data_IF_099828665167
#
_entry.id   IF_099828665167
#
_cell.length_a   1.000
_cell.length_b   1.000
_cell.length_c   1.000
_cell.angle_alpha   90.00
_cell.angle_beta   90.00
_cell.angle_gamma   90.00
#
_symmetry.space_group_name_H-M   'P 1'
#
loop_
_entity.id
_entity.type
_entity.pdbx_description
1 polymer ?
#
# COMPACT_ATOMS: atom_id res chain seq x y z
N UNK A 1 -3.73 5.83 13.04
CA UNK A 1 -2.44 6.01 13.09
C UNK A 1 -1.61 6.06 12.23
N UNK A 2 -0.87 7.04 12.07
CA UNK A 2 0.14 6.73 10.90
C UNK A 2 1.59 5.62 10.81
N UNK A 3 1.15 4.84 10.23
CA UNK A 3 2.16 3.55 9.89
C UNK A 3 3.35 3.86 9.56
N UNK A 4 4.53 3.07 9.97
CA UNK A 4 6.22 3.63 9.76
C UNK A 4 6.50 2.38 8.47
N UNK A 5 7.37 2.90 7.82
CA UNK A 5 7.77 1.29 7.02
C UNK A 5 8.34 0.64 7.75
N UNK A 6 8.97 0.57 8.85
CA UNK A 6 9.45 -0.30 9.52
C UNK A 6 8.34 -1.33 9.70
N UNK A 7 7.45 -1.05 10.14
CA UNK A 7 6.21 -1.85 10.84
C UNK A 7 5.55 -2.37 9.08
N UNK A 8 5.20 -1.74 8.22
CA UNK A 8 4.98 -2.56 7.00
C UNK A 8 5.99 -3.61 6.80
N UNK A 9 7.17 -3.31 6.98
CA UNK A 9 8.18 -4.34 6.38
C UNK A 9 8.23 -5.40 7.36
N UNK A 10 7.56 -5.24 8.79
CA UNK A 10 7.97 -6.25 9.69
C UNK A 10 6.82 -7.27 9.76
N UNK A 11 5.11 -6.36 9.16
CA UNK A 11 3.91 -7.32 8.92
C UNK A 11 4.55 -7.74 7.44
N UNK A 12 4.85 -7.66 6.44
CA UNK A 12 5.52 -8.32 5.21
C UNK A 12 6.49 -9.20 5.57
N UNK A 13 7.53 -9.10 6.48
CA UNK A 13 8.31 -10.24 6.99
C UNK A 13 7.13 -11.53 7.85
N UNK A 14 6.11 -11.05 8.50
CA UNK A 14 5.21 -11.97 9.19
C UNK A 14 4.54 -12.84 8.03
N UNK A 15 3.95 -11.88 7.28
CA UNK A 15 3.30 -12.58 6.36
C UNK A 15 3.61 -13.87 5.63
N UNK A 16 4.98 -13.37 5.41
CA UNK A 16 6.13 -14.39 4.80
C UNK A 16 6.69 -15.57 5.44
N UNK A 17 6.84 -15.82 6.68
CA UNK A 17 7.46 -16.55 7.66
C UNK A 17 6.00 -17.28 8.24
N UNK A 18 4.69 -17.16 7.91
CA UNK A 18 4.02 -17.65 8.12
C UNK A 18 3.15 -18.33 6.79
N UNK A 19 3.69 -17.47 5.73
CA UNK A 19 3.02 -18.53 4.52
C UNK A 19 4.16 -19.07 3.71
N UNK A 20 5.31 -19.47 4.16
CA UNK A 20 6.24 -20.02 4.11
C UNK A 20 6.74 -21.24 4.88
N UNK A 21 5.75 -22.12 4.19
CA UNK A 21 5.88 -23.65 4.78
C UNK A 21 6.87 -24.30 5.07
N UNK A 22 8.32 -24.33 5.10
CA UNK A 22 9.52 -24.57 5.09
C UNK A 22 10.16 -24.50 6.12
N UNK A 23 9.31 -23.69 7.53
CA UNK A 23 10.02 -23.35 8.50
C UNK A 23 11.35 -22.54 8.32
N UNK A 24 11.81 -22.32 7.35
CA UNK A 24 12.58 -21.53 7.08
C UNK A 24 12.84 -20.32 7.55
N UNK A 25 13.29 -19.60 8.60
CA UNK A 25 13.15 -18.34 8.63
C UNK A 25 14.39 -17.63 8.19
N UNK A 26 14.06 -16.00 7.78
CA UNK A 26 14.63 -15.36 7.32
C UNK A 26 16.21 -15.02 8.36
N UNK A 27 17.26 -14.95 7.91
CA UNK A 27 18.54 -15.11 8.77
C UNK A 27 18.42 -13.59 8.69
N UNK A 28 19.33 -12.65 10.54
CA UNK A 28 18.73 -11.64 10.59
C UNK A 28 19.71 -10.89 10.05
N UNK A 29 20.32 -11.30 9.51
CA UNK A 29 21.25 -10.65 8.27
C UNK A 29 21.41 -10.32 7.25
N UNK A 30 20.27 -10.87 6.73
CA UNK A 30 19.90 -10.59 5.87
C UNK A 30 18.02 -9.81 6.32
N UNK A 31 17.40 -9.50 6.97
CA UNK A 31 16.57 -8.96 7.53
C UNK A 31 17.08 -7.57 7.79
N UNK A 32 18.55 -7.02 7.61
CA UNK A 32 19.09 -5.61 7.72
C UNK A 32 19.00 -5.13 6.03
N UNK A 33 19.39 -6.09 5.14
CA UNK A 33 19.82 -6.00 4.20
C UNK A 33 17.92 -5.82 3.22
N UNK A 34 17.34 -6.49 3.91
CA UNK A 34 15.92 -6.25 3.53
C UNK A 34 14.71 -5.20 3.62
N UNK A 35 14.99 -4.66 5.18
CA UNK A 35 14.83 -3.44 5.60
C UNK A 35 15.10 -2.55 4.87
N UNK A 36 16.47 -2.28 4.32
CA UNK A 36 16.80 -0.89 3.14
C UNK A 36 16.26 -1.16 2.15
N UNK A 37 15.90 -2.34 1.63
CA UNK A 37 15.10 -2.32 0.22
C UNK A 37 13.77 -2.17 0.66
N UNK A 38 13.14 -2.26 1.85
CA UNK A 38 11.73 -2.17 2.69
C UNK A 38 11.30 -0.57 1.97
N UNK A 39 11.95 0.30 2.13
CA UNK A 39 12.35 1.70 1.93
C UNK A 39 12.35 2.27 0.97
N UNK A 40 12.46 1.58 -0.45
CA UNK A 40 12.61 2.18 -1.59
C UNK A 40 11.33 1.06 -1.87
N UNK A 41 11.20 -0.12 -1.39
CA UNK A 41 10.00 -0.57 -2.32
C UNK A 41 8.22 0.35 -1.52
N UNK A 42 8.65 0.22 -0.22
CA UNK A 42 7.26 0.92 0.80
C UNK A 42 7.30 2.71 -0.64
N UNK A 43 8.52 3.31 -1.25
CA UNK A 43 8.63 4.33 -1.71
C UNK A 43 8.06 3.93 -3.16
N UNK A 44 8.32 3.19 -3.76
CA UNK A 44 7.53 2.88 -4.84
C UNK A 44 6.02 2.54 -4.69
N UNK A 45 5.77 1.48 -4.04
CA UNK A 45 4.17 1.18 -3.95
C UNK A 45 3.34 2.39 -3.65
N UNK A 46 4.24 3.75 -2.40
CA UNK A 46 3.78 4.79 -1.95
C UNK A 46 2.91 5.75 -3.12
N UNK A 47 4.06 5.71 -3.66
CA UNK A 47 4.05 6.48 -5.30
C UNK A 47 3.05 6.34 -6.30
N UNK A 48 3.39 4.80 -6.61
CA UNK A 48 2.38 3.62 -7.49
C UNK A 48 0.68 4.57 -6.90
N UNK A 49 0.20 4.18 -5.11
CA UNK A 49 -1.00 4.47 -4.99
C UNK A 49 -1.35 5.61 -4.93
N UNK A 50 -0.61 6.86 -4.79
CA UNK A 50 -0.55 8.31 -4.58
C UNK A 50 -1.13 8.89 -6.24
N UNK A 51 -0.04 8.03 -7.52
CA UNK A 51 -1.12 8.66 -8.21
C UNK A 51 -2.14 8.08 -8.85
N UNK A 52 -2.30 6.89 -8.30
CA UNK A 52 -3.66 6.32 -8.72
C UNK A 52 -4.72 7.42 -7.71
N UNK A 53 -4.55 7.47 -7.02
CA UNK A 53 -5.41 8.47 -6.09
C UNK A 53 -5.69 10.52 -6.55
N UNK A 54 -4.38 10.09 -7.64
CA UNK A 54 -4.29 12.03 -8.22
C UNK A 54 -5.57 12.59 -8.56
N UNK A 55 -6.83 11.64 -8.82
CA UNK A 55 -7.88 12.51 -9.67
C UNK A 55 -8.27 12.98 -8.30
N UNK A 56 -8.12 13.01 -7.47
CA UNK A 56 -8.82 13.36 -6.06
C UNK A 56 -7.85 14.31 -4.88
N UNK A 57 -6.93 14.74 -5.15
CA UNK A 57 -5.90 15.20 -4.69
C UNK A 57 -5.25 16.94 -5.00
N UNK A 58 -4.61 17.66 -3.94
CA UNK A 58 -4.49 18.82 -4.41
C UNK A 58 -2.63 19.09 -3.82
N UNK A 59 -2.43 17.65 -3.59
CA UNK A 59 -0.86 17.75 -3.03
C UNK A 59 -0.37 17.17 -4.40
N UNK A 60 0.49 17.89 -4.91
CA UNK A 60 1.54 17.92 -6.09
C UNK A 60 2.21 16.54 -6.02
N UNK A 61 2.79 16.41 -5.11
CA UNK A 61 3.54 14.74 -4.93
C UNK A 61 3.44 14.53 -3.65
N UNK A 62 3.47 12.78 -3.90
CA UNK A 62 3.78 11.96 -3.14
C UNK A 62 5.05 12.40 -2.04
N UNK A 63 4.75 12.07 -0.46
CA UNK A 63 6.16 12.12 0.28
C UNK A 63 6.80 11.03 0.03
N UNK A 64 8.42 11.30 -0.26
CA UNK A 64 9.35 10.01 -0.60
C UNK A 64 9.70 9.44 0.91
N UNK A 65 9.96 8.54 0.93
CA UNK A 65 10.31 7.61 1.68
C UNK A 65 12.03 7.53 1.75
N UNK A 66 12.54 7.99 2.56
CA UNK A 66 14.27 7.92 2.70
C UNK A 66 14.72 7.18 3.91
N UNK A 67 13.77 6.61 5.07
CA UNK A 67 14.03 6.19 6.06
C UNK A 67 13.07 4.89 6.29
N UNK A 68 13.54 3.66 7.50
CA UNK A 68 12.37 3.04 8.00
C UNK A 68 11.53 3.43 8.96
N UNK A 69 11.63 4.21 9.49
CA UNK A 69 11.20 5.47 10.44
C UNK A 69 10.37 6.46 9.91
N UNK A 70 10.15 6.61 8.72
CA UNK A 70 9.36 7.29 8.05
C UNK A 70 8.41 6.81 7.92
N UNK A 71 6.93 7.72 8.48
CA UNK A 71 5.21 7.20 8.74
C UNK A 71 4.47 7.81 7.07
N UNK A 72 3.63 6.84 6.92
CA UNK A 72 3.03 6.58 5.67
C UNK A 72 1.39 7.83 6.44
N UNK A 73 1.43 8.63 5.59
CA UNK A 73 0.08 9.17 5.76
C UNK A 73 -1.12 8.77 4.45
N UNK A 74 -0.94 7.74 4.66
CA UNK A 74 -2.29 6.90 4.06
C UNK A 74 -3.27 6.28 4.51
N UNK A 75 -3.87 5.81 4.00
CA UNK A 75 -5.28 4.69 4.55
C UNK A 75 -5.08 3.61 4.80
N UNK A 76 -5.57 3.09 5.96
CA UNK A 76 -5.24 1.41 6.11
C UNK A 76 -5.28 0.42 4.93
N UNK A 77 -6.29 0.53 4.18
CA UNK A 77 -5.98 -0.27 3.09
C UNK A 77 -4.89 0.06 1.98
N UNK A 78 -4.49 0.88 2.05
CA UNK A 78 -3.08 1.36 1.29
C UNK A 78 -1.97 0.77 1.98
N UNK A 79 -1.91 1.53 3.49
CA UNK A 79 -0.87 0.40 4.21
C UNK A 79 -0.67 -0.91 4.13
N UNK A 80 -1.94 -1.70 3.96
CA UNK A 80 -2.35 -3.23 3.37
C UNK A 80 -1.63 -3.80 2.50
N UNK A 81 -1.80 -2.75 1.61
CA UNK A 81 -1.27 -2.65 0.06
C UNK A 81 0.37 -2.98 -0.22
N UNK A 82 0.91 -1.37 0.61
CA UNK A 82 2.28 -1.26 0.82
C UNK A 82 2.97 -2.96 1.24
N UNK A 83 2.47 -3.25 2.10
CA UNK A 83 2.90 -4.46 2.98
C UNK A 83 2.79 -5.74 1.87
N UNK A 84 1.54 -5.95 0.89
CA UNK A 84 1.71 -7.26 0.59
C UNK A 84 2.61 -6.46 -0.66
N UNK A 85 2.58 -5.39 -1.30
CA UNK A 85 3.73 -4.72 -2.09
C UNK A 85 5.20 -5.07 -1.72
N UNK A 86 5.60 -4.93 -0.82
CA UNK A 86 7.01 -5.42 -0.07
C UNK A 86 7.33 -6.84 0.17
N UNK A 87 6.22 -7.65 0.52
CA UNK A 87 6.29 -9.17 0.94
C UNK A 87 6.49 -9.52 -0.70
N UNK A 88 5.54 -9.31 -1.67
CA UNK A 88 5.81 -10.10 -3.04
C UNK A 88 7.51 -9.64 -3.52
N UNK A 89 8.15 -8.93 -3.07
CA UNK A 89 9.16 -8.22 -3.77
C UNK A 89 10.23 -9.04 -2.41
N UNK A 90 9.78 -9.57 -1.93
CA UNK A 90 11.01 -10.28 -0.71
C UNK A 90 10.59 -11.72 -0.93
N UNK A 91 9.79 -12.14 -1.17
CA UNK A 91 9.32 -13.34 -1.23
C UNK A 91 10.65 -14.31 -1.74
N UNK A 92 10.66 -15.50 -1.63
CA UNK A 92 11.76 -16.48 -3.01
C UNK A 92 11.42 -16.18 -4.15
N UNK A 93 12.16 -16.14 -5.02
CA UNK A 93 11.72 -15.96 -6.33
C UNK A 93 11.43 -17.08 -7.03
N UNK A 94 11.72 -18.64 -6.18
CA UNK A 94 11.39 -19.94 -6.52
C UNK A 94 10.06 -20.17 -6.28
N UNK A 95 9.54 -19.30 -5.21
CA UNK A 95 7.88 -19.34 -4.83
C UNK A 95 7.17 -18.76 -5.66
N UNK A 96 6.69 -18.91 -6.63
CA UNK A 96 5.86 -18.08 -7.61
C UNK A 96 4.85 -18.34 -7.46
N UNK A 97 4.10 -19.07 -6.35
CA UNK A 97 2.93 -19.36 -6.26
C UNK A 97 2.41 -18.16 -4.89
N UNK A 98 3.62 -18.02 -4.25
CA UNK A 98 3.63 -16.95 -3.12
C UNK A 98 3.85 -15.81 -3.28
N UNK A 99 4.98 -15.74 -4.42
CA UNK A 99 4.96 -14.16 -5.31
C UNK A 99 3.69 -13.52 -5.49
N UNK A 100 2.75 -14.43 -6.29
CA UNK A 100 1.32 -14.66 -7.24
C UNK A 100 0.24 -13.94 -6.23
N UNK A 101 0.12 -14.80 -5.04
CA UNK A 101 -0.27 -14.18 -4.03
C UNK A 101 -0.68 -12.58 -3.53
N UNK A 102 0.69 -13.02 -3.17
CA UNK A 102 1.44 -11.45 -2.38
C UNK A 102 0.65 -10.59 -3.75
N UNK A 103 1.56 -10.24 -5.16
CA UNK A 103 0.86 -9.60 -6.39
C UNK A 103 -0.67 -9.07 -6.36
N UNK A 104 -1.62 -10.68 -6.28
CA UNK A 104 -3.28 -10.41 -6.78
C UNK A 104 -3.62 -9.73 -5.37
N UNK A 105 -2.99 -9.76 -3.77
CA UNK A 105 -3.72 -9.77 -3.15
C UNK A 105 -3.59 -7.77 -2.90
N UNK A 106 -1.90 -7.80 -3.52
CA UNK A 106 -1.94 -5.94 -3.75
C UNK A 106 -2.55 -5.48 -4.64
N UNK A 107 -2.85 -5.79 -5.91
CA UNK A 107 -3.74 -5.61 -6.42
C UNK A 107 -5.09 -5.34 -6.42
N UNK A 108 -6.25 -6.03 -5.61
CA UNK A 108 -6.90 -6.00 -5.09
C UNK A 108 -7.27 -4.78 -4.56
N UNK A 109 -6.21 -4.53 -2.91
CA UNK A 109 -6.43 -3.77 -2.93
C UNK A 109 -5.92 -2.09 -2.76
N UNK A 110 -4.94 -2.26 -3.67
CA UNK A 110 -4.97 -1.27 -4.69
C UNK A 110 -5.79 -0.48 -5.22
N UNK A 111 -6.83 -1.09 -6.44
CA UNK A 111 -8.67 -1.07 -6.64
C UNK A 111 -9.35 -0.90 -5.79
N UNK A 112 -9.65 -1.63 -4.73
CA UNK A 112 -10.34 -1.48 -3.23
C UNK A 112 -9.81 0.11 -2.17
N UNK A 113 -8.58 0.71 -2.18
CA UNK A 113 -8.46 2.11 -2.24
C UNK A 113 -8.95 2.83 -3.21
N UNK A 114 -9.16 3.10 -4.64
CA UNK A 114 -9.77 3.68 -5.73
C UNK A 114 -11.16 3.97 -5.41
N UNK A 115 -11.79 2.80 -5.18
CA UNK A 115 -13.46 2.61 -5.30
C UNK A 115 -13.85 3.15 -4.17
N UNK A 116 -13.27 3.66 -3.52
CA UNK A 116 -13.96 4.70 -2.13
C UNK A 116 -14.30 6.05 -2.55
N UNK A 117 -13.62 6.49 -2.88
CA UNK A 117 -13.87 7.62 -3.96
C UNK A 117 -15.41 8.08 -4.84
N UNK A 118 -15.66 7.01 -4.98
CA UNK A 118 -16.64 6.89 -5.73
C UNK A 118 -18.24 6.94 -5.08
N UNK A 119 -18.64 7.16 -3.94
CA UNK A 119 -19.83 7.82 -4.03
C UNK A 119 -20.04 9.26 -3.92
N UNK A 120 -19.70 9.33 -4.72
CA UNK A 120 -20.35 10.98 -5.44
C UNK A 120 -21.82 11.05 -4.88
N UNK A 121 -22.14 11.82 -3.84
CA UNK A 121 -24.02 12.08 -3.47
C UNK A 121 -23.86 12.57 -5.10
N UNK A 122 -24.49 12.60 -5.94
CA UNK A 122 -25.41 13.10 -6.95
C UNK A 122 -26.47 13.94 -5.83
N UNK A 123 -26.04 15.44 -5.90
CA UNK A 123 -26.71 15.88 -5.24
C UNK A 123 -27.33 16.51 -6.14
N UNK A 124 -28.44 16.26 -6.55
CA UNK A 124 -30.15 16.75 -7.27
C UNK A 124 -29.63 18.36 -7.90
N UNK A 125 -29.60 19.12 -8.76
CA UNK A 125 -29.21 20.21 -9.06
C UNK A 125 -30.18 20.63 -9.80
N UNK A 126 -31.60 20.39 -9.07
CA UNK A 126 -33.05 20.84 -9.67
C UNK A 126 -33.75 21.05 -8.86
N UNK A 127 -33.38 22.22 -8.07
CA UNK A 127 -34.30 23.05 -7.16
C UNK A 127 -35.30 24.03 -8.23
N UNK A 128 -36.50 23.66 -8.65
CA UNK A 128 -37.31 24.85 -9.19
C UNK A 128 -36.89 26.27 -8.55
N UNK A 129 -36.60 26.86 -9.22
CA UNK A 129 -36.82 28.36 -9.11
C UNK A 129 -38.15 28.94 -9.01
N UNK A 130 -38.60 28.91 -7.19
CA UNK A 130 -39.60 29.49 -7.22
C UNK A 130 -39.39 31.47 -7.56
N UNK A 131 -39.70 31.48 -8.91
CA UNK A 131 -40.05 32.62 -9.53
C UNK A 131 -40.74 33.23 -8.51
N UNK A 132 -40.91 34.11 -7.32
CA UNK A 132 -41.46 35.21 -6.65
C UNK A 132 -41.92 36.17 -7.73
N UNK A 133 -43.66 36.02 -8.03
CA UNK A 133 -44.50 37.40 -7.68
C UNK A 133 -45.41 36.84 -9.56
#
# INVERSE_FOLDING_TARGET
MAETVKNLFLKARALLDELTDDGVLIPEDEVIDMQSKAVLLGDMAHKELYEQSRLDSTKDEPDTFTSIDDTTEVNYKADQAITYYIAARLAPFENKELVNFFEDKYEQLKRKSINKATEVAITDVYAPTEEDS
#
